data_IF_786601182727
#
_entry.id   IF_786601182727
#
_cell.length_a   1.000
_cell.length_b   1.000
_cell.length_c   1.000
_cell.angle_alpha   90.00
_cell.angle_beta   90.00
_cell.angle_gamma   90.00
#
_symmetry.space_group_name_H-M   'P 1'
#
loop_
_entity.id
_entity.type
_entity.pdbx_description
1 polymer ?
#
# COMPACT_ATOMS: atom_id res chain seq x y z
N UNK A 1 -35.30 -4.27 -30.80
CA UNK A 1 -34.14 -4.55 -31.11
C UNK A 1 -32.96 -3.61 -31.04
N UNK A 2 -31.68 -4.17 -30.06
CA UNK A 2 -31.03 -3.92 -29.58
C UNK A 2 -29.91 -4.26 -30.52
N UNK A 3 -29.56 -3.43 -31.37
CA UNK A 3 -28.68 -3.46 -32.43
C UNK A 3 -27.16 -3.62 -31.74
N UNK A 4 -26.91 -4.41 -31.22
CA UNK A 4 -25.09 -4.87 -31.03
C UNK A 4 -24.39 -3.89 -32.15
N UNK A 5 -23.25 -2.97 -31.59
CA UNK A 5 -22.09 -2.39 -32.77
C UNK A 5 -21.51 -3.13 -33.18
N UNK A 6 -21.37 -4.01 -34.60
CA UNK A 6 -20.12 -4.68 -34.66
C UNK A 6 -19.15 -4.40 -34.25
N UNK A 7 -18.37 -3.23 -33.83
CA UNK A 7 -17.32 -2.86 -33.99
C UNK A 7 -16.66 -3.19 -32.78
N UNK A 8 -18.49 -3.33 -31.30
CA UNK A 8 -17.90 -2.97 -30.11
C UNK A 8 -18.08 -4.81 -29.93
N UNK A 9 -18.46 -5.62 -30.80
CA UNK A 9 -18.63 -7.49 -30.59
C UNK A 9 -17.03 -8.04 -30.74
N UNK A 10 -16.17 -7.04 -31.60
CA UNK A 10 -15.29 -7.42 -32.56
C UNK A 10 -14.35 -7.40 -30.87
N UNK A 11 -14.10 -5.90 -30.53
CA UNK A 11 -13.18 -5.33 -29.42
C UNK A 11 -13.80 -6.29 -28.43
N UNK A 12 -14.92 -6.33 -27.97
CA UNK A 12 -14.94 -7.46 -26.51
C UNK A 12 -14.36 -8.96 -26.72
N UNK A 13 -14.85 -9.63 -28.12
CA UNK A 13 -14.19 -11.10 -28.30
C UNK A 13 -12.36 -10.99 -28.69
N UNK A 14 -11.87 -9.91 -28.64
CA UNK A 14 -10.35 -9.38 -29.15
C UNK A 14 -9.94 -9.25 -27.59
N UNK A 15 -10.48 -8.74 -26.58
CA UNK A 15 -10.24 -8.38 -24.82
C UNK A 15 -10.72 -9.58 -24.50
N UNK A 16 -11.15 -10.07 -24.06
CA UNK A 16 -12.09 -11.56 -24.27
C UNK A 16 -10.85 -12.50 -24.22
N UNK A 17 -10.04 -13.15 -25.34
CA UNK A 17 -9.03 -14.15 -26.25
C UNK A 17 -7.99 -13.12 -25.68
N UNK A 18 -7.06 -12.04 -25.46
CA UNK A 18 -6.40 -11.58 -24.51
C UNK A 18 -6.27 -12.42 -23.12
N UNK A 19 -7.55 -11.62 -22.43
CA UNK A 19 -7.54 -11.97 -21.83
C UNK A 19 -7.73 -13.75 -21.30
N UNK A 20 -8.06 -14.74 -21.33
CA UNK A 20 -7.95 -16.36 -21.81
C UNK A 20 -6.33 -16.70 -22.03
N UNK A 21 -5.96 -15.76 -23.00
CA UNK A 21 -4.16 -16.41 -23.11
C UNK A 21 -3.62 -16.02 -22.12
N UNK A 22 -3.46 -14.63 -21.50
CA UNK A 22 -2.81 -13.71 -20.23
C UNK A 22 -3.16 -14.95 -19.23
N UNK A 23 -4.00 -15.35 -18.86
CA UNK A 23 -5.26 -15.94 -18.13
C UNK A 23 -4.03 -17.86 -17.56
N UNK A 24 -4.10 -18.13 -18.79
CA UNK A 24 -3.64 -19.15 -19.22
C UNK A 24 -1.58 -19.17 -18.71
N UNK A 25 -1.27 -17.94 -19.59
CA UNK A 25 -0.32 -17.88 -19.23
C UNK A 25 0.35 -17.48 -17.54
N UNK A 26 -0.16 -17.44 -16.71
CA UNK A 26 0.05 -16.89 -15.56
C UNK A 26 -0.52 -18.22 -14.57
N UNK A 27 -1.62 -19.16 -15.23
CA UNK A 27 -2.13 -20.30 -15.03
C UNK A 27 -0.46 -21.18 -14.77
N UNK A 28 -0.07 -21.35 -15.94
CA UNK A 28 0.74 -22.48 -16.12
C UNK A 28 2.47 -21.74 -15.45
N UNK A 29 2.25 -20.51 -15.41
CA UNK A 29 3.94 -19.93 -14.85
C UNK A 29 3.63 -20.18 -12.90
N UNK A 30 2.47 -20.01 -13.10
CA UNK A 30 2.19 -20.15 -11.40
C UNK A 30 2.42 -21.38 -11.07
N UNK A 31 2.14 -22.82 -11.81
CA UNK A 31 2.48 -23.90 -11.37
C UNK A 31 0.44 -24.59 -10.78
N UNK A 32 -0.17 -23.41 -11.44
CA UNK A 32 -2.11 -23.72 -11.00
C UNK A 32 -1.87 -22.89 -9.89
N UNK A 33 -1.31 -21.85 -9.20
CA UNK A 33 -1.58 -21.37 -7.62
C UNK A 33 -2.36 -19.97 -7.88
N UNK A 34 -2.14 -19.64 -9.33
CA UNK A 34 -3.20 -17.99 -9.78
C UNK A 34 -3.84 -18.41 -10.88
N UNK A 35 -5.04 -18.59 -10.70
CA UNK A 35 -6.16 -18.52 -12.17
C UNK A 35 -7.34 -17.28 -11.95
N UNK A 36 -7.01 -16.39 -13.05
CA UNK A 36 -7.56 -15.33 -13.41
C UNK A 36 -9.00 -15.39 -14.06
N UNK A 37 -9.34 -17.11 -14.01
CA UNK A 37 -10.87 -17.52 -14.43
C UNK A 37 -11.87 -17.59 -13.56
N UNK A 38 -11.15 -17.86 -11.81
CA UNK A 38 -12.24 -18.43 -10.95
C UNK A 38 -12.57 -16.91 -10.11
N UNK A 39 -11.77 -16.11 -10.58
CA UNK A 39 -11.56 -14.61 -9.86
C UNK A 39 -12.78 -13.67 -10.65
N UNK A 40 -12.12 -13.53 -11.99
CA UNK A 40 -12.90 -12.60 -12.64
C UNK A 40 -12.03 -11.42 -12.82
N UNK A 41 -10.69 -11.06 -12.02
CA UNK A 41 -10.65 -10.20 -12.16
C UNK A 41 -9.27 -9.79 -11.48
N UNK A 42 -8.18 -9.35 -12.13
CA UNK A 42 -6.66 -9.16 -11.50
C UNK A 42 -6.81 -9.32 -10.01
N UNK A 43 -8.17 -7.77 -10.03
CA UNK A 43 -7.79 -7.44 -8.16
C UNK A 43 -7.79 -8.66 -7.19
N UNK A 44 -9.55 -9.14 -7.68
CA UNK A 44 -9.97 -10.07 -6.90
C UNK A 44 -8.71 -11.61 -7.09
N UNK A 45 -7.98 -11.82 -8.24
CA UNK A 45 -7.06 -13.14 -7.87
C UNK A 45 -6.00 -12.93 -7.54
N UNK A 46 -5.62 -11.41 -7.35
CA UNK A 46 -4.26 -11.42 -6.83
C UNK A 46 -4.62 -11.01 -4.96
N UNK A 47 -5.59 -10.42 -4.58
CA UNK A 47 -6.18 -10.66 -3.45
C UNK A 47 -6.50 -11.82 -2.94
N UNK A 48 -6.95 -13.02 -4.08
CA UNK A 48 -7.17 -14.12 -3.61
C UNK A 48 -6.25 -15.31 -2.81
N UNK A 49 -4.94 -14.88 -4.19
CA UNK A 49 -3.27 -15.66 -4.18
C UNK A 49 -3.12 -14.70 -2.73
N UNK A 50 -2.79 -13.48 -2.30
CA UNK A 50 -2.71 -13.03 -1.10
C UNK A 50 -2.92 -13.94 0.06
N UNK A 51 -4.04 -14.47 0.00
CA UNK A 51 -5.08 -14.96 1.17
C UNK A 51 -4.90 -16.14 1.07
N UNK A 52 -4.17 -16.49 -0.04
CA UNK A 52 -4.09 -18.27 0.25
C UNK A 52 -2.38 -18.39 0.59
N UNK A 53 -1.84 -17.32 0.48
CA UNK A 53 0.01 -17.67 0.60
C UNK A 53 0.30 -16.54 2.22
N UNK A 54 -0.08 -15.54 2.31
CA UNK A 54 -0.04 -14.64 3.54
C UNK A 54 -0.24 -15.63 4.93
N UNK A 55 1.03 -15.05 5.79
CA UNK A 55 0.58 -15.80 7.20
C UNK A 55 0.14 -15.06 7.88
N UNK A 56 -0.63 -14.13 7.57
CA UNK A 56 -1.36 -13.72 8.64
C UNK A 56 -2.76 -13.95 9.34
N UNK A 57 -3.49 -13.07 10.26
CA UNK A 57 -4.76 -13.60 10.61
C UNK A 57 -5.74 -13.98 9.66
N UNK A 58 -6.29 -14.80 9.27
CA UNK A 58 -7.17 -15.20 7.91
C UNK A 58 -8.77 -14.15 7.80
N UNK A 59 -9.06 -13.64 8.91
CA UNK A 59 -10.25 -12.78 9.05
C UNK A 59 -9.30 -11.85 9.79
N UNK A 60 -9.85 -10.59 9.42
CA UNK A 60 -9.23 -9.48 10.10
C UNK A 60 -10.60 -9.61 11.45
N UNK A 61 -9.85 -8.58 12.74
CA UNK A 61 -10.93 -8.10 13.81
C UNK A 61 -11.47 -6.76 13.58
N UNK A 62 -12.68 -6.81 13.72
CA UNK A 62 -13.90 -5.54 13.37
C UNK A 62 -12.61 -4.39 13.79
N UNK A 63 -12.66 -3.29 13.29
CA UNK A 63 -12.12 -2.14 13.69
C UNK A 63 -13.11 -1.51 14.70
N UNK A 64 -12.90 -0.81 16.05
CA UNK A 64 -13.70 -0.10 16.88
C UNK A 64 -13.82 1.24 15.94
N UNK A 65 -15.15 1.90 16.12
CA UNK A 65 -15.04 3.12 15.12
C UNK A 65 -14.35 3.98 15.67
N UNK A 66 -13.71 4.40 16.71
CA UNK A 66 -12.61 5.26 16.76
C UNK A 66 -11.65 4.43 16.39
N UNK A 67 -11.16 3.67 16.34
CA UNK A 67 -9.68 3.42 15.31
C UNK A 67 -10.38 3.65 13.93
N UNK A 68 -10.95 2.88 13.35
CA UNK A 68 -11.57 2.93 11.61
C UNK A 68 -11.60 4.76 11.65
N UNK A 69 -12.10 5.82 12.86
CA UNK A 69 -11.82 7.30 12.54
C UNK A 69 -10.52 7.27 12.23
N UNK A 70 -9.52 6.74 12.80
CA UNK A 70 -8.15 7.60 13.24
C UNK A 70 -7.53 7.25 12.04
N UNK A 71 -7.59 6.33 11.62
CA UNK A 71 -7.01 5.39 10.11
C UNK A 71 -7.29 6.41 8.86
N UNK A 72 -8.92 6.58 9.01
CA UNK A 72 -9.40 7.25 7.63
C UNK A 72 -9.14 8.43 7.59
N UNK A 73 -8.61 9.44 9.23
CA UNK A 73 -7.95 10.75 9.09
C UNK A 73 -6.39 10.52 8.74
N UNK A 74 -6.16 9.53 9.18
CA UNK A 74 -4.35 9.60 8.57
C UNK A 74 -4.35 9.12 6.74
N UNK A 75 -5.61 8.82 6.35
CA UNK A 75 -5.33 8.14 5.17
C UNK A 75 -4.57 9.03 4.30
N UNK A 76 -3.35 9.43 3.66
CA UNK A 76 -3.25 10.35 3.27
C UNK A 76 -2.41 9.53 2.25
N UNK A 77 -2.89 9.69 0.74
CA UNK A 77 -1.87 9.47 -0.77
C UNK A 77 -0.55 9.46 -0.82
N UNK A 78 0.29 8.96 -1.93
CA UNK A 78 1.19 9.55 -1.86
C UNK A 78 2.20 10.76 -2.31
N UNK A 79 3.53 11.05 -1.87
CA UNK A 79 3.57 12.51 -1.88
C UNK A 79 3.99 13.10 -3.28
N UNK A 80 3.34 14.11 -3.82
CA UNK A 80 3.83 14.38 -4.91
C UNK A 80 4.03 16.44 -5.00
N UNK A 81 5.18 16.35 -5.85
CA UNK A 81 5.54 17.94 -5.38
C UNK A 81 6.73 18.21 -6.56
N UNK A 82 6.30 19.32 -6.84
CA UNK A 82 6.86 19.77 -8.48
C UNK A 82 7.29 21.18 -8.34
N UNK A 83 8.14 21.91 -8.91
CA UNK A 83 8.42 23.28 -8.67
C UNK A 83 8.85 23.36 -10.49
N UNK A 84 8.75 25.00 -10.67
CA UNK A 84 8.75 24.74 -12.29
C UNK A 84 10.43 24.86 -12.70
N UNK A 85 10.78 23.96 -13.55
CA UNK A 85 12.38 23.52 -14.77
C UNK A 85 12.19 23.71 -16.02
N UNK A 86 13.21 24.67 -15.61
CA UNK A 86 13.48 24.71 -17.32
C UNK A 86 14.67 23.95 -17.34
N UNK A 87 14.93 22.91 -18.82
CA UNK A 87 16.51 22.34 -19.02
C UNK A 87 16.17 21.24 -19.52
N UNK A 88 16.86 19.87 -19.59
CA UNK A 88 17.05 18.53 -19.62
C UNK A 88 16.56 17.91 -18.22
N UNK A 89 15.63 17.05 -18.02
CA UNK A 89 15.50 16.66 -16.74
C UNK A 89 15.55 14.77 -17.41
N UNK A 90 15.66 14.08 -15.82
CA UNK A 90 16.08 12.64 -16.22
C UNK A 90 15.20 11.72 -15.17
N UNK A 91 14.10 11.26 -15.60
CA UNK A 91 12.96 10.77 -14.56
C UNK A 91 13.65 9.20 -14.02
N UNK A 92 13.59 8.60 -12.78
CA UNK A 92 13.56 7.61 -12.27
C UNK A 92 12.30 7.23 -11.49
N UNK A 93 12.24 6.28 -11.77
CA UNK A 93 10.98 5.41 -11.04
C UNK A 93 11.87 3.98 -9.89
N UNK A 94 10.93 3.82 -8.78
CA UNK A 94 10.81 2.94 -8.38
C UNK A 94 10.69 1.74 -8.42
N UNK A 95 10.58 0.38 -9.13
CA UNK A 95 10.65 -1.12 -9.47
C UNK A 95 9.95 -1.48 -8.18
N UNK A 96 8.81 -1.37 -8.36
CA UNK A 96 7.23 -2.52 -7.29
C UNK A 96 7.63 -1.64 -5.87
N UNK A 97 7.84 -0.66 -5.90
CA UNK A 97 8.09 0.37 -4.55
C UNK A 97 7.13 0.00 -3.73
N UNK A 98 5.47 -0.13 -3.84
CA UNK A 98 5.03 -0.87 -2.52
C UNK A 98 4.65 -2.28 -1.73
N UNK A 99 5.15 -3.40 -2.81
CA UNK A 99 5.43 -4.49 -2.76
C UNK A 99 6.90 -5.04 -1.97
N UNK A 100 7.72 -4.46 -2.61
CA UNK A 100 9.04 -4.04 -1.51
C UNK A 100 8.60 -3.63 -0.22
N UNK A 101 7.97 -2.23 -0.16
CA UNK A 101 7.70 -1.65 1.40
C UNK A 101 7.14 -2.41 2.29
N UNK A 102 6.18 -3.28 1.89
CA UNK A 102 5.12 -4.15 2.55
C UNK A 102 5.72 -5.37 2.99
N UNK A 103 6.62 -6.07 1.99
CA UNK A 103 7.69 -6.98 2.11
C UNK A 103 8.75 -6.94 2.95
N UNK A 104 9.08 -5.61 3.25
CA UNK A 104 10.38 -5.06 4.15
C UNK A 104 10.34 -6.01 5.54
N UNK A 105 11.15 -6.53 6.01
CA UNK A 105 11.54 -7.20 7.26
C UNK A 105 11.61 -6.43 8.12
N UNK A 106 12.00 -4.85 7.99
CA UNK A 106 12.32 -3.94 9.08
C UNK A 106 10.72 -3.26 9.50
N UNK A 107 9.55 -3.37 8.92
CA UNK A 107 8.45 -3.28 8.95
C UNK A 107 7.46 -3.87 9.59
N UNK A 108 7.06 -3.35 10.67
CA UNK A 108 5.84 -4.38 10.85
C UNK A 108 4.82 -3.87 10.85
N UNK A 109 3.63 -5.03 10.76
CA UNK A 109 2.16 -4.46 9.89
C UNK A 109 0.92 -4.74 11.13
N UNK A 110 0.04 -4.00 11.45
CA UNK A 110 -0.66 -4.07 12.47
C UNK A 110 -1.82 -5.42 12.06
N UNK A 111 -2.09 -6.40 12.66
CA UNK A 111 -2.69 -7.81 12.61
C UNK A 111 -3.60 -7.95 13.62
N UNK A 112 -3.59 -6.71 14.70
CA UNK A 112 -5.06 -6.35 15.87
C UNK A 112 -5.34 -5.41 15.95
N UNK A 113 -5.86 -4.96 16.91
CA UNK A 113 -6.03 -3.43 17.63
C UNK A 113 -5.18 -2.83 17.88
N UNK A 114 -4.92 -1.40 18.01
CA UNK A 114 -3.57 -0.05 18.70
C UNK A 114 -4.73 -0.34 19.93
N UNK A 115 -3.59 0.43 21.03
CA UNK A 115 -4.04 0.90 22.24
C UNK A 115 -3.85 2.60 21.64
N UNK A 116 -5.23 3.27 22.57
CA UNK A 116 -5.05 5.05 22.29
C UNK A 116 -3.97 5.29 23.60
N UNK A 117 -3.09 5.78 23.58
CA UNK A 117 -2.27 6.64 24.77
C UNK A 117 -2.01 8.17 24.34
N UNK A 118 -1.61 8.55 25.52
CA UNK A 118 -1.39 9.94 26.32
C UNK A 118 0.21 10.13 25.86
N UNK A 119 1.38 10.19 24.97
CA UNK A 119 2.59 11.18 25.30
C UNK A 119 2.59 12.68 25.75
N UNK A 120 2.92 12.67 26.89
CA UNK A 120 3.28 14.20 27.23
C UNK A 120 4.60 14.53 26.69
N UNK A 121 5.67 14.12 26.38
CA UNK A 121 7.00 14.23 25.43
C UNK A 121 7.29 12.96 24.32
N UNK A 122 7.87 13.47 23.18
CA UNK A 122 8.12 12.85 22.31
C UNK A 122 9.83 12.75 22.14
N UNK A 123 10.87 12.39 22.97
CA UNK A 123 12.29 12.61 22.60
C UNK A 123 12.75 12.23 21.27
N UNK A 124 13.23 13.55 20.51
CA UNK A 124 13.78 13.36 19.12
C UNK A 124 15.23 13.12 19.54
N UNK A 125 15.59 12.43 19.43
CA UNK A 125 17.59 12.27 19.53
C UNK A 125 17.62 11.74 18.14
N UNK A 126 18.43 12.82 17.60
CA UNK A 126 18.96 12.74 16.01
C UNK A 126 19.83 11.10 16.09
N UNK A 127 19.67 10.30 16.75
CA UNK A 127 20.23 9.07 16.69
C UNK A 127 19.26 7.61 16.93
N UNK A 128 18.21 8.12 17.29
CA UNK A 128 17.19 7.25 17.54
C UNK A 128 15.99 7.68 17.57
N UNK A 129 15.14 7.19 16.37
CA UNK A 129 13.44 7.05 15.71
C UNK A 129 13.04 6.61 17.04
N UNK A 130 12.62 6.64 18.17
CA UNK A 130 12.25 5.74 19.14
C UNK A 130 10.50 5.40 19.03
N UNK A 131 10.01 6.40 17.60
CA UNK A 131 8.71 6.60 17.62
C UNK A 131 8.12 4.73 17.77
N UNK A 132 6.80 4.75 18.12
CA UNK A 132 6.21 3.35 18.52
C UNK A 132 5.40 3.45 17.09
N UNK A 133 5.24 2.17 16.65
CA UNK A 133 4.14 1.93 15.26
C UNK A 133 2.72 2.19 15.45
N UNK A 134 2.61 3.10 14.70
CA UNK A 134 1.13 3.93 15.27
C UNK A 134 1.01 5.39 14.53
N UNK A 135 -0.16 5.71 14.31
CA UNK A 135 -0.86 6.70 14.24
C UNK A 135 -0.87 7.92 15.37
N UNK A 136 -0.27 9.41 15.24
CA UNK A 136 0.04 10.44 16.19
C UNK A 136 -1.23 11.86 15.45
N UNK A 137 -1.57 12.61 16.05
CA UNK A 137 -2.44 13.48 15.23
C UNK A 137 -1.46 14.72 16.36
N UNK A 138 -0.41 15.42 15.35
CA UNK A 138 0.61 16.26 15.69
C UNK A 138 -0.19 17.32 14.79
N UNK A 139 0.50 18.86 15.56
CA UNK A 139 0.39 20.29 14.84
C UNK A 139 1.53 20.17 14.30
N UNK A 140 1.85 20.45 12.80
CA UNK A 140 3.39 20.95 12.71
C UNK A 140 3.44 22.24 12.61
N UNK A 141 4.12 22.67 12.80
CA UNK A 141 4.89 24.29 13.28
C UNK A 141 5.26 24.92 12.03
N UNK A 142 4.57 25.83 11.82
CA UNK A 142 5.80 26.67 10.41
C UNK A 142 4.78 26.12 9.05
N UNK A 143 3.61 25.19 8.89
CA UNK A 143 2.82 25.03 7.85
C UNK A 143 2.32 26.25 7.36
N UNK A 144 2.85 26.05 6.16
CA UNK A 144 2.18 27.15 5.02
C UNK A 144 0.86 26.93 5.07
N UNK A 145 0.04 28.24 4.92
CA UNK A 145 -1.47 28.07 5.13
C UNK A 145 -2.04 27.52 3.32
N UNK A 146 -1.10 27.48 2.47
CA UNK A 146 -1.53 27.19 1.02
C UNK A 146 -0.27 26.36 0.76
N UNK A 147 0.34 25.65 1.19
CA UNK A 147 1.22 24.60 0.82
C UNK A 147 0.60 23.06 1.23
N UNK A 148 0.56 22.32 0.24
CA UNK A 148 -0.23 20.74 0.68
C UNK A 148 1.05 19.95 1.28
N UNK A 149 1.71 20.16 0.13
CA UNK A 149 3.53 19.59 0.96
C UNK A 149 4.40 20.14 0.44
N UNK A 150 5.85 20.00 1.20
CA UNK A 150 7.05 20.23 0.78
C UNK A 150 7.80 19.00 0.05
N UNK A 151 8.70 19.20 -0.70
CA UNK A 151 9.80 18.03 -1.24
C UNK A 151 9.88 16.76 -0.42
N UNK A 152 9.56 16.78 0.93
CA UNK A 152 9.85 15.62 1.66
C UNK A 152 8.82 15.74 3.01
N UNK A 153 8.03 16.28 2.66
CA UNK A 153 6.58 15.73 3.54
C UNK A 153 5.16 16.37 3.15
N UNK A 154 4.28 15.71 3.40
CA UNK A 154 3.12 16.17 2.86
C UNK A 154 2.29 16.35 4.10
N UNK A 155 1.66 17.53 4.23
CA UNK A 155 0.79 18.04 5.47
C UNK A 155 -0.76 17.62 5.11
N UNK A 156 -1.05 16.93 6.25
CA UNK A 156 -2.06 16.22 6.86
C UNK A 156 -2.81 17.55 7.35
N UNK A 157 -3.99 17.81 6.56
CA UNK A 157 -4.98 18.93 7.04
C UNK A 157 -5.69 18.46 8.69
N UNK A 158 -5.92 17.01 8.27
CA UNK A 158 -7.12 16.13 9.75
C UNK A 158 -6.04 16.51 10.66
N UNK A 159 -4.32 16.76 10.61
CA UNK A 159 -3.76 16.51 11.54
C UNK A 159 -3.23 15.25 12.26
N UNK A 160 -3.62 13.84 11.49
CA UNK A 160 -3.43 12.68 11.98
C UNK A 160 -1.79 12.58 10.87
N UNK A 161 -0.96 11.32 11.38
CA UNK A 161 0.19 11.31 10.40
C UNK A 161 1.04 10.04 11.20
N UNK A 162 1.14 9.54 10.45
CA UNK A 162 1.91 8.20 10.91
C UNK A 162 3.39 8.13 11.49
N UNK A 163 3.33 6.87 11.96
CA UNK A 163 5.17 7.42 12.89
C UNK A 163 6.52 7.31 11.84
N UNK A 164 5.95 7.09 10.64
CA UNK A 164 6.84 7.34 9.40
C UNK A 164 6.94 8.85 9.26
N UNK A 165 5.45 9.40 9.31
CA UNK A 165 5.84 10.92 9.08
C UNK A 165 6.41 11.72 9.83
N UNK A 166 6.02 11.64 10.99
CA UNK A 166 6.52 12.22 12.13
C UNK A 166 7.32 11.89 13.00
N UNK A 167 8.13 13.57 13.35
CA UNK A 167 9.22 13.39 14.28
C UNK A 167 9.03 15.07 14.97
N UNK A 168 8.03 14.58 16.49
CA UNK A 168 7.99 15.55 17.77
C UNK A 168 6.86 16.00 18.48
N UNK A 169 6.51 16.46 19.09
CA UNK A 169 6.03 16.10 20.85
C UNK A 169 4.10 16.32 21.28
N UNK A 170 3.88 15.67 22.17
CA UNK A 170 2.82 16.10 22.77
C UNK A 170 1.43 15.32 22.49
N UNK A 171 0.36 14.76 23.28
CA UNK A 171 -0.21 13.80 23.33
C UNK A 171 -1.53 13.72 22.51
N UNK A 172 -1.26 12.02 21.77
CA UNK A 172 -1.96 12.48 20.08
C UNK A 172 -2.06 11.06 19.66
N UNK A 173 -1.86 10.01 20.30
CA UNK A 173 -1.23 8.75 19.36
C UNK A 173 -2.16 7.47 19.75
N UNK A 174 -2.61 6.65 18.33
CA UNK A 174 -2.67 5.09 18.95
C UNK A 174 -1.55 4.23 18.13
N UNK A 175 -1.20 3.29 19.37
CA UNK A 175 0.41 2.60 19.10
C UNK A 175 -0.58 1.27 19.26
N UNK A 176 0.15 0.53 17.85
CA UNK A 176 0.35 -1.27 17.86
C UNK A 176 1.35 -1.79 18.83
N UNK A 177 1.27 -2.09 19.76
CA UNK A 177 2.26 -3.09 20.43
C UNK A 177 2.55 -4.19 19.68
N UNK A 178 4.10 -4.61 20.22
CA UNK A 178 4.77 -5.24 19.23
C UNK A 178 3.70 -6.41 18.85
N UNK A 179 2.94 -7.13 19.77
CA UNK A 179 2.36 -8.66 20.07
C UNK A 179 1.06 -8.40 18.76
N UNK A 180 1.11 -7.12 18.44
CA UNK A 180 -0.15 -6.84 16.98
C UNK A 180 0.68 -6.15 16.11
N UNK A 181 1.78 -6.59 15.95
CA UNK A 181 2.79 -6.26 14.80
C UNK A 181 3.19 -7.92 14.28
N UNK A 182 3.05 -8.18 13.14
CA UNK A 182 3.76 -9.13 12.16
C UNK A 182 4.98 -8.64 11.02
N UNK A 183 6.20 -9.01 10.85
CA UNK A 183 6.70 -8.71 10.12
C UNK A 183 5.93 -8.19 8.39
N UNK A 184 6.47 -7.40 8.11
CA UNK A 184 5.88 -7.49 6.75
C UNK A 184 6.49 -8.43 5.40
N UNK A 185 7.89 -9.10 5.98
CA UNK A 185 8.27 -10.17 5.65
C UNK A 185 7.63 -11.38 5.69
N UNK A 186 7.06 -11.74 7.05
CA UNK A 186 6.15 -12.86 7.06
C UNK A 186 4.66 -12.65 6.79
N UNK A 187 4.27 -11.32 6.22
CA UNK A 187 2.81 -11.30 5.94
C UNK A 187 2.72 -11.31 4.26
N UNK A 188 3.73 -10.40 3.82
CA UNK A 188 3.84 -10.44 1.93
C UNK A 188 5.07 -10.56 1.18
N UNK A 189 5.94 -11.27 1.77
CA UNK A 189 7.36 -11.61 1.04
C UNK A 189 6.92 -12.64 0.13
N UNK A 190 6.14 -13.72 0.24
CA UNK A 190 5.88 -14.92 -0.76
C UNK A 190 5.31 -14.58 -1.88
N UNK A 191 3.74 -13.21 -1.24
CA UNK A 191 2.60 -12.81 -2.62
C UNK A 191 4.06 -11.74 -3.48
N UNK A 192 5.06 -11.19 -3.22
CA UNK A 192 5.33 -9.70 -3.42
C UNK A 192 6.38 -10.83 -4.76
N UNK A 193 7.21 -11.55 -3.78
CA UNK A 193 8.04 -11.99 -4.98
C UNK A 193 7.85 -12.94 -5.49
N UNK A 194 6.64 -13.55 -5.82
CA UNK A 194 6.37 -14.93 -6.70
C UNK A 194 5.48 -13.65 -7.97
N UNK A 195 4.73 -12.50 -7.67
CA UNK A 195 4.22 -11.93 -8.52
C UNK A 195 5.25 -11.28 -9.28
N UNK A 196 6.34 -10.82 -8.68
CA UNK A 196 7.37 -10.29 -8.90
C UNK A 196 8.21 -10.83 -10.28
N UNK A 197 8.55 -11.98 -9.98
CA UNK A 197 8.80 -13.11 -10.61
C UNK A 197 8.25 -13.21 -12.23
N UNK A 198 7.37 -13.54 -11.85
CA UNK A 198 6.21 -13.57 -12.77
C UNK A 198 6.22 -12.66 -13.64
N UNK A 199 6.02 -11.23 -13.51
CA UNK A 199 6.70 -10.21 -14.15
C UNK A 199 7.41 -9.68 -14.92
N UNK A 200 8.82 -10.26 -14.36
CA UNK A 200 10.72 -9.51 -14.69
C UNK A 200 10.40 -11.30 -15.63
N UNK A 201 10.13 -12.41 -15.59
CA UNK A 201 9.92 -13.33 -16.97
C UNK A 201 9.11 -12.97 -18.11
N UNK A 202 8.58 -12.04 -18.00
CA UNK A 202 7.77 -11.46 -19.35
C UNK A 202 7.04 -12.38 -19.43
N UNK A 203 6.08 -11.75 -20.90
CA UNK A 203 4.96 -12.23 -21.38
C UNK A 203 4.37 -11.18 -22.48
N UNK A 204 3.01 -11.61 -22.94
CA UNK A 204 2.11 -10.82 -23.52
C UNK A 204 2.02 -9.60 -22.66
N UNK A 205 1.82 -10.00 -21.37
CA UNK A 205 1.60 -8.68 -20.19
C UNK A 205 2.79 -7.76 -19.36
N UNK A 206 3.87 -8.09 -20.51
CA UNK A 206 4.98 -6.76 -19.85
C UNK A 206 5.01 -6.13 -21.61
N UNK A 207 4.20 -6.24 -22.53
CA UNK A 207 3.98 -5.05 -23.33
C UNK A 207 3.39 -3.95 -22.98
#
# INVERSE_FOLDING_TARGET
MVFSNPKLLVLEKEAHNHYNEEANTIFWKSGGQIDLRKTGTYASTNLRYFQDVARGPRKAEDLSQEEDHWIKLAYIGGLTWAEPYEGIATELDFNEFYPNLLASGMIGWPIGSGDFRIFSHISMNPIGYNLKYGIYRAFIRGQPADQKCTRGFRYNPTGYYTHIELSSESPNALIYGQNNLMSGHEIFYQWASYLTTIKNEGGQAGK
#
